data_IF_550032122966
#
_entry.id   IF_550032122966
#
_cell.length_a   1.000
_cell.length_b   1.000
_cell.length_c   1.000
_cell.angle_alpha   90.00
_cell.angle_beta   90.00
_cell.angle_gamma   90.00
#
_symmetry.space_group_name_H-M   'P 1'
#
loop_
_entity.id
_entity.type
_entity.pdbx_description
1 polymer ?
#
# COMPACT_ATOMS: atom_id res chain seq x y z
N UNK A 1 -20.49 -18.17 20.96
CA UNK A 1 -20.38 -17.33 19.35
C UNK A 1 -19.49 -16.38 20.05
N UNK A 2 -18.68 -15.92 19.09
CA UNK A 2 -18.38 -14.57 18.82
C UNK A 2 -18.70 -13.34 18.23
N UNK A 3 -19.59 -13.17 18.80
CA UNK A 3 -20.70 -11.89 17.63
C UNK A 3 -19.71 -10.88 17.23
N UNK A 4 -18.98 -11.38 16.66
CA UNK A 4 -17.74 -10.29 15.87
C UNK A 4 -18.42 -9.49 14.88
N UNK A 5 -18.07 -8.25 14.07
CA UNK A 5 -19.13 -7.64 13.22
C UNK A 5 -17.80 -8.32 11.68
N UNK A 6 -18.90 -9.16 11.08
CA UNK A 6 -18.27 -9.82 9.91
C UNK A 6 -17.49 -8.79 8.82
N UNK A 7 -16.33 -8.77 8.78
CA UNK A 7 -15.09 -8.11 7.75
C UNK A 7 -14.54 -8.43 6.85
N UNK A 8 -14.65 -8.25 5.61
CA UNK A 8 -13.84 -8.96 4.75
C UNK A 8 -12.28 -8.29 4.74
N UNK A 9 -11.30 -9.17 4.60
CA UNK A 9 -10.02 -9.00 4.38
C UNK A 9 -9.06 -9.42 3.26
N UNK A 10 -8.82 -8.18 2.67
CA UNK A 10 -8.26 -8.17 1.35
C UNK A 10 -6.80 -8.43 1.33
N UNK A 11 -6.11 -9.85 1.71
CA UNK A 11 -4.60 -10.07 1.90
C UNK A 11 -4.34 -10.16 0.44
N UNK A 12 -2.80 -9.76 0.46
CA UNK A 12 -1.35 -9.83 -0.10
C UNK A 12 -0.13 -10.68 0.52
N UNK A 13 0.07 -11.55 -0.08
CA UNK A 13 1.31 -12.15 -0.22
C UNK A 13 2.66 -11.42 -0.27
N UNK A 14 3.29 -11.62 0.51
CA UNK A 14 5.24 -11.13 0.46
C UNK A 14 5.66 -12.32 0.67
N UNK A 15 6.40 -12.90 -0.46
CA UNK A 15 7.29 -13.66 -0.10
C UNK A 15 8.72 -13.43 -0.06
N UNK A 16 8.91 -12.17 -0.29
CA UNK A 16 10.33 -11.13 -0.26
C UNK A 16 10.78 -10.54 1.08
N UNK A 17 11.48 -10.49 1.84
CA UNK A 17 11.22 -9.32 3.30
C UNK A 17 10.76 -10.06 4.69
N UNK A 18 10.65 -9.29 5.58
CA UNK A 18 10.36 -9.98 7.01
C UNK A 18 9.57 -9.53 7.28
N UNK A 19 9.25 -7.45 7.39
CA UNK A 19 8.49 -6.96 7.86
C UNK A 19 8.42 -5.35 7.06
N UNK A 20 7.39 -4.81 7.38
CA UNK A 20 7.76 -3.39 7.28
C UNK A 20 8.22 -2.79 8.19
N UNK A 21 9.56 -2.33 8.32
CA UNK A 21 10.35 -1.77 9.69
C UNK A 21 9.56 -0.31 10.24
N UNK A 22 9.39 0.72 9.02
CA UNK A 22 8.91 1.75 9.07
C UNK A 22 7.25 2.05 8.91
N UNK A 23 6.44 1.80 9.80
CA UNK A 23 4.93 1.86 8.73
C UNK A 23 5.03 3.48 8.31
N UNK A 24 3.71 3.43 7.71
CA UNK A 24 3.46 4.62 6.67
C UNK A 24 2.40 5.48 7.84
N UNK A 25 2.96 6.70 8.28
CA UNK A 25 1.43 7.57 9.05
C UNK A 25 0.40 7.88 8.29
N UNK A 26 0.40 8.31 7.11
CA UNK A 26 -0.50 9.17 6.49
C UNK A 26 -1.28 8.53 5.34
N UNK A 27 -2.04 8.58 5.10
CA UNK A 27 -2.78 8.42 3.33
C UNK A 27 -1.57 9.23 1.98
N UNK A 28 -1.38 10.47 2.75
CA UNK A 28 -1.03 11.14 2.14
C UNK A 28 0.88 10.88 1.61
N UNK A 29 1.45 9.93 3.14
CA UNK A 29 2.97 8.97 2.71
C UNK A 29 2.80 8.49 1.67
N UNK A 30 1.38 7.56 1.54
CA UNK A 30 1.78 6.65 0.20
C UNK A 30 1.70 6.93 -1.03
N UNK A 31 1.55 8.21 -1.39
CA UNK A 31 1.63 8.82 -2.77
C UNK A 31 3.44 9.79 -2.43
N UNK A 32 3.55 9.87 -1.47
CA UNK A 32 4.91 10.74 -1.44
C UNK A 32 6.35 9.73 -2.06
N UNK A 33 7.17 10.17 -2.69
CA UNK A 33 8.49 9.48 -2.88
C UNK A 33 9.30 9.34 -1.70
N UNK A 34 9.31 8.15 -1.63
CA UNK A 34 10.29 6.86 -0.61
C UNK A 34 12.06 8.22 -0.78
N UNK A 35 11.87 8.91 -0.65
CA UNK A 35 13.33 9.36 0.20
C UNK A 35 14.17 9.06 0.86
N UNK A 36 14.02 8.14 1.77
CA UNK A 36 14.43 7.03 2.55
C UNK A 36 14.90 5.71 1.94
N UNK A 37 14.29 5.37 0.98
CA UNK A 37 15.41 4.47 0.19
C UNK A 37 14.20 3.10 0.30
N UNK A 38 13.04 2.93 0.70
CA UNK A 38 12.57 1.65 0.45
C UNK A 38 11.98 1.00 1.20
N UNK A 39 12.60 1.90 2.71
CA UNK A 39 11.78 1.58 4.08
C UNK A 39 10.94 1.47 4.68
N UNK A 40 9.80 2.04 3.87
CA UNK A 40 8.50 2.51 3.86
C UNK A 40 7.90 1.55 3.32
N UNK A 41 7.95 0.83 2.25
CA UNK A 41 7.44 0.38 2.06
C UNK A 41 5.90 0.87 1.51
N UNK A 42 6.14 2.31 0.77
CA UNK A 42 4.87 2.61 0.40
C UNK A 42 3.63 2.00 -0.61
N UNK A 43 4.69 1.28 -1.75
CA UNK A 43 4.09 0.53 -2.38
C UNK A 43 3.33 -0.84 -2.09
N UNK A 44 3.81 -1.39 -1.35
CA UNK A 44 2.74 -2.19 -0.47
C UNK A 44 1.41 -1.46 0.01
N UNK A 45 1.51 -0.67 0.60
CA UNK A 45 0.36 0.24 1.32
C UNK A 45 -0.57 0.40 0.10
N UNK A 46 0.42 0.82 -1.34
CA UNK A 46 -0.56 1.73 -2.62
C UNK A 46 -1.43 0.66 -2.92
N UNK A 47 -0.61 -0.44 -3.03
CA UNK A 47 -0.92 -2.02 -4.01
C UNK A 47 -2.41 -2.44 -2.71
N UNK A 48 -1.98 -2.71 -1.12
CA UNK A 48 -3.02 -3.29 -0.44
C UNK A 48 -4.48 -2.32 -0.27
N UNK A 49 -4.53 -1.09 -0.15
CA UNK A 49 -5.10 0.35 -0.18
C UNK A 49 -6.04 -0.31 -1.40
N UNK A 50 -5.42 -0.13 -2.55
CA UNK A 50 -5.98 -0.50 -4.16
C UNK A 50 -6.72 -1.51 -4.27
N UNK A 51 -6.70 -2.25 -3.95
CA UNK A 51 -6.99 -3.71 -4.04
C UNK A 51 -8.59 -3.65 -2.91
N UNK A 52 -8.03 -3.36 -1.69
CA UNK A 52 -9.40 -3.45 -0.66
C UNK A 52 -10.37 -1.92 -0.52
N UNK A 53 -9.98 -1.22 -1.39
CA UNK A 53 -11.08 -0.49 -1.72
C UNK A 53 -11.87 -0.52 -2.82
N UNK A 54 -11.18 -1.21 -4.28
CA UNK A 54 -11.66 -2.13 -5.17
C UNK A 54 -12.73 -2.97 -4.71
N UNK A 55 -12.58 -4.22 -3.78
CA UNK A 55 -13.50 -4.65 -3.08
C UNK A 55 -14.47 -4.55 -2.26
N UNK A 56 -14.26 -3.41 -1.62
CA UNK A 56 -14.99 -2.63 -0.75
C UNK A 56 -16.48 -1.86 -1.67
N UNK A 57 -15.77 -1.30 -2.64
CA UNK A 57 -17.08 -0.86 -3.75
C UNK A 57 -17.55 -1.55 -4.89
N UNK A 58 -16.87 -2.82 -5.10
CA UNK A 58 -17.61 -3.90 -6.15
C UNK A 58 -19.01 -4.48 -5.15
N UNK A 59 -20.06 -4.48 -5.64
CA UNK A 59 -21.46 -5.53 -5.40
C UNK A 59 -21.33 -6.53 -5.26
N UNK A 60 -20.47 -7.10 -6.33
CA UNK A 60 -20.70 -8.43 -6.67
C UNK A 60 -19.79 -9.17 -5.29
N UNK A 61 -18.71 -8.61 -5.29
CA UNK A 61 -17.81 -9.20 -3.85
C UNK A 61 -18.14 -8.64 -2.75
N UNK A 62 -18.73 -8.16 -2.45
CA UNK A 62 -19.13 -7.54 -1.15
C UNK A 62 -20.56 -6.99 -1.37
N UNK A 63 -21.31 -8.01 -1.67
CA UNK A 63 -23.10 -7.98 -1.27
C UNK A 63 -23.24 -7.24 -0.63
N UNK A 64 -23.20 -7.42 0.95
CA UNK A 64 -23.68 -7.21 1.99
C UNK A 64 -22.65 -5.76 2.92
N UNK A 65 -22.15 -4.94 1.07
CA UNK A 65 -21.33 -3.92 2.25
C UNK A 65 -20.96 -4.11 3.46
N UNK A 66 -19.98 -4.87 3.59
CA UNK A 66 -19.17 -5.32 4.51
C UNK A 66 -17.63 -4.59 4.57
N UNK A 67 -17.00 -3.72 5.92
CA UNK A 67 -16.11 -3.29 6.07
C UNK A 67 -14.89 -4.35 5.02
N UNK A 68 -14.15 -3.73 4.30
CA UNK A 68 -12.86 -3.91 3.63
C UNK A 68 -11.30 -3.88 4.89
N UNK A 69 -10.79 -4.85 5.31
CA UNK A 69 -9.45 -4.55 5.79
C UNK A 69 -8.60 -4.50 4.86
N UNK A 70 -7.41 -3.91 4.83
CA UNK A 70 -5.82 -4.55 4.26
C UNK A 70 -5.21 -5.12 4.74
N UNK A 71 -4.72 -6.10 4.26
CA UNK A 71 -4.02 -6.99 4.90
C UNK A 71 -2.26 -7.62 4.37
N UNK A 72 -1.17 -7.57 4.76
CA UNK A 72 -0.01 -7.78 4.25
C UNK A 72 0.32 -9.12 5.34
N UNK A 73 0.50 -10.38 4.60
CA UNK A 73 1.21 -11.41 5.13
C UNK A 73 2.30 -11.67 4.48
N UNK A 74 3.51 -11.36 5.60
CA UNK A 74 5.00 -11.94 5.28
C UNK A 74 5.12 -13.64 5.47
N UNK A 75 5.41 -13.99 4.56
CA UNK A 75 5.28 -15.76 5.04
C UNK A 75 6.70 -15.76 5.71
N UNK A 76 7.61 -15.39 6.27
CA UNK A 76 8.64 -16.06 6.97
C UNK A 76 7.86 -15.29 8.66
N UNK A 77 7.16 -14.37 8.39
CA UNK A 77 6.52 -14.43 9.82
C UNK A 77 5.26 -14.72 10.46
N UNK A 78 4.46 -15.51 9.09
CA UNK A 78 3.17 -15.98 9.63
C UNK A 78 2.68 -16.76 10.57
N UNK A 79 3.58 -17.19 11.03
CA UNK A 79 3.51 -18.42 12.37
C UNK A 79 3.82 -17.87 13.39
N UNK A 80 4.19 -16.64 13.55
CA UNK A 80 4.12 -15.73 14.71
C UNK A 80 3.26 -15.62 15.58
N UNK A 81 3.27 -15.95 17.07
CA UNK A 81 1.49 -16.38 18.14
C UNK A 81 1.28 -15.24 17.77
N UNK A 82 1.62 -13.79 17.51
CA UNK A 82 1.14 -12.27 18.26
C UNK A 82 0.76 -11.47 16.22
N UNK A 83 1.25 -12.35 15.27
CA UNK A 83 1.08 -11.86 14.32
C UNK A 83 -0.35 -11.10 13.45
N UNK A 84 -0.02 -9.70 13.51
CA UNK A 84 -1.82 -9.37 12.47
C UNK A 84 -1.38 -8.72 11.59
N UNK A 85 -2.05 -9.45 10.20
CA UNK A 85 -1.64 -9.12 9.30
C UNK A 85 -2.17 -7.51 8.51
N UNK A 86 -3.12 -7.25 8.94
CA UNK A 86 -3.75 -5.66 9.21
C UNK A 86 -3.06 -4.95 9.13
N UNK A 87 -2.44 -4.26 8.04
CA UNK A 87 -2.08 -2.58 7.81
C UNK A 87 -2.47 -1.87 8.61
N UNK A 88 -1.73 -0.67 9.32
CA UNK A 88 -2.07 0.03 9.73
C UNK A 88 -1.60 1.43 9.52
N UNK A 89 -2.56 2.99 9.53
CA UNK A 89 -1.71 4.10 9.59
C UNK A 89 -1.06 4.47 10.50
N UNK A 90 0.14 4.77 11.20
CA UNK A 90 1.18 5.10 12.36
C UNK A 90 0.56 3.99 13.07
N UNK A 91 -0.02 3.98 14.18
CA UNK A 91 -0.69 3.33 15.08
C UNK A 91 -2.12 2.68 15.43
N UNK A 92 -2.87 3.18 13.89
CA UNK A 92 -4.31 3.19 13.66
C UNK A 92 -4.43 2.17 12.95
N UNK A 93 -4.89 0.92 13.36
CA UNK A 93 -5.22 -0.45 12.52
C UNK A 93 -6.26 -0.15 11.18
N UNK A 94 -6.20 -0.56 9.68
CA UNK A 94 -7.26 0.00 9.30
C UNK A 94 -8.34 -1.51 9.27
N UNK A 95 -9.87 -0.94 10.16
CA UNK A 95 -10.87 -1.52 10.02
C UNK A 95 -11.50 -1.57 9.22
N UNK A 96 -11.87 -0.55 8.55
CA UNK A 96 -12.82 -0.55 7.13
C UNK A 96 -11.38 0.45 6.28
N UNK A 97 -11.36 0.08 4.51
CA UNK A 97 -10.59 1.26 3.79
C UNK A 97 -11.85 2.70 3.78
N UNK A 98 -13.53 2.25 3.78
CA UNK A 98 -14.21 3.62 3.56
C UNK A 98 -13.70 4.51 4.78
N UNK A 99 -12.85 4.39 5.59
CA UNK A 99 -13.12 5.88 6.62
C UNK A 99 -11.91 6.60 5.47
N UNK A 100 -10.94 6.12 4.43
CA UNK A 100 -9.66 6.68 3.61
C UNK A 100 -10.26 6.65 2.11
N UNK A 101 -11.34 6.20 2.25
CA UNK A 101 -11.54 6.97 0.35
C UNK A 101 -11.59 7.91 -0.42
N UNK A 102 -12.07 9.08 0.52
CA UNK A 102 -11.78 10.22 -0.22
C UNK A 102 -10.59 10.90 -0.30
N UNK A 103 -9.51 10.50 0.55
CA UNK A 103 -8.20 10.84 0.54
C UNK A 103 -7.54 10.07 0.32
N UNK A 104 -7.31 8.42 -0.41
CA UNK A 104 -6.50 7.98 -0.88
C UNK A 104 -7.12 8.32 -2.12
N UNK A 105 -8.34 8.06 -2.89
CA UNK A 105 -9.04 8.82 -4.11
C UNK A 105 -8.22 10.02 -4.63
N UNK A 106 -8.27 10.71 -4.00
CA UNK A 106 -7.44 11.94 -4.25
C UNK A 106 -5.83 12.33 -4.54
N UNK A 107 -5.31 11.52 -3.77
CA UNK A 107 -3.77 11.22 -3.71
C UNK A 107 -4.05 10.07 -4.88
N UNK A 108 -4.49 8.89 -5.21
CA UNK A 108 -4.41 8.37 -6.42
C UNK A 108 -4.96 9.26 -7.90
N UNK A 109 -5.60 10.10 -7.83
CA UNK A 109 -6.16 11.06 -9.12
C UNK A 109 -4.44 11.92 -9.52
N UNK A 110 -3.93 12.54 -8.54
CA UNK A 110 -3.18 13.64 -8.15
C UNK A 110 -2.22 12.46 -8.82
N UNK A 111 -1.58 11.35 -8.39
CA UNK A 111 -0.66 10.38 -8.84
C UNK A 111 -0.86 10.10 -10.80
N UNK A 112 -1.96 9.94 -11.00
CA UNK A 112 -2.23 9.35 -12.14
C UNK A 112 -1.92 10.52 -12.87
N UNK A 113 -2.31 11.81 -13.01
CA UNK A 113 -2.46 12.89 -12.79
C UNK A 113 -1.12 13.55 -13.51
N UNK A 114 -0.14 13.64 -12.59
CA UNK A 114 1.24 13.51 -12.99
C UNK A 114 1.99 12.95 -14.00
N UNK A 115 1.66 11.33 -13.67
CA UNK A 115 2.54 10.14 -14.72
C UNK A 115 1.98 10.77 -15.88
N UNK A 116 0.98 11.38 -16.51
CA UNK A 116 -0.02 11.92 -17.96
C UNK A 116 0.46 13.26 -17.84
N UNK A 117 0.57 14.27 -16.97
CA UNK A 117 1.53 15.80 -17.38
C UNK A 117 2.39 15.25 -18.46
N UNK A 118 2.41 16.31 -19.49
CA UNK A 118 3.16 16.43 -20.73
C UNK A 118 4.32 17.56 -20.58
N UNK A 119 3.44 18.41 -19.00
CA UNK A 119 4.86 19.14 -18.87
C UNK A 119 5.50 18.75 -18.15
N UNK A 120 5.98 17.92 -17.25
CA UNK A 120 6.40 17.00 -16.63
C UNK A 120 7.11 16.46 -17.36
N UNK A 121 8.75 16.09 -17.31
CA UNK A 121 9.25 15.69 -17.71
C UNK A 121 9.95 14.16 -17.19
N UNK A 122 9.56 12.65 -17.24
CA UNK A 122 10.29 11.40 -16.79
C UNK A 122 11.97 12.07 -16.29
N UNK A 123 12.28 11.62 -14.72
CA UNK A 123 13.48 12.15 -14.69
C UNK A 123 14.11 11.13 -13.87
N UNK A 124 15.62 10.49 -13.97
CA UNK A 124 15.55 9.18 -13.06
C UNK A 124 15.90 9.99 -11.25
N UNK A 125 15.90 8.65 -10.65
CA UNK A 125 15.41 9.16 -9.05
C UNK A 125 17.22 9.72 -8.36
N UNK A 126 16.62 10.72 -8.04
CA UNK A 126 18.00 11.34 -6.92
C UNK A 126 18.58 10.44 -6.55
N UNK A 127 17.92 9.28 -5.81
CA UNK A 127 18.32 8.36 -4.91
C UNK A 127 19.31 6.92 -5.56
N UNK A 128 20.46 6.92 -5.51
CA UNK A 128 21.43 6.61 -6.36
C UNK A 128 21.49 5.22 -5.96
N UNK A 129 20.57 4.54 -4.70
CA UNK A 129 20.85 3.90 -4.44
C UNK A 129 19.83 2.68 -4.65
N UNK A 130 18.83 3.56 -5.23
CA UNK A 130 17.63 2.44 -5.88
C UNK A 130 18.30 2.11 -7.31
N UNK A 131 19.51 2.53 -7.37
CA UNK A 131 19.72 2.54 -9.17
C UNK A 131 20.92 0.79 -9.27
N UNK A 132 21.25 0.80 -7.86
CA UNK A 132 22.23 -0.39 -7.49
C UNK A 132 21.78 -1.62 -8.05
N UNK A 133 20.80 -2.33 -8.09
CA UNK A 133 19.92 -2.86 -8.22
C UNK A 133 18.53 -2.91 -9.64
N UNK A 134 18.56 -1.92 -10.04
CA UNK A 134 17.50 -1.16 -11.56
C UNK A 134 17.77 -1.76 -12.18
N UNK A 135 16.92 -2.54 -13.10
CA UNK A 135 17.19 -3.23 -14.63
C UNK A 135 17.50 -2.04 -15.57
N UNK A 136 16.86 -0.61 -15.37
CA UNK A 136 16.86 -0.29 -16.30
C UNK A 136 18.03 1.35 -15.92
N UNK A 137 18.85 1.00 -14.99
CA UNK A 137 20.04 1.64 -14.87
C UNK A 137 20.84 1.46 -16.09
N UNK A 138 21.06 1.01 -17.68
CA UNK A 138 21.66 1.65 -18.19
C UNK A 138 21.26 2.59 -19.28
N UNK A 139 20.18 2.49 -18.54
CA UNK A 139 19.11 3.26 -19.48
C UNK A 139 19.54 5.09 -19.18
N UNK A 140 19.78 4.98 -17.87
CA UNK A 140 19.60 6.56 -17.43
C UNK A 140 20.92 6.98 -17.43
N UNK A 141 21.88 5.87 -17.90
CA UNK A 141 23.42 6.49 -17.79
C UNK A 141 24.17 6.60 -16.54
N UNK A 142 23.45 5.47 -15.59
CA UNK A 142 24.25 5.15 -14.22
C UNK A 142 24.36 4.22 -14.41
#
# INVERSE_FOLDING_TARGET
PKTGRQTIRVIDYKTGGSDIKTPVATIGEIFSADEAGGKKHTDYYLQAMLYSMIARNDRKLNTQALPVSPALIFIQRAFGENYDPVISLGRQRINDVEEYQAEFGEGLKALVANIYDRKEAFAPTANLKICTYCPYKPLCGR
#
